data_IF_992784682881
#
_entry.id   IF_992784682881
#
_cell.length_a   1.000
_cell.length_b   1.000
_cell.length_c   1.000
_cell.angle_alpha   90.00
_cell.angle_beta   90.00
_cell.angle_gamma   90.00
#
_symmetry.space_group_name_H-M   'P 1'
#
loop_
_entity.id
_entity.type
_entity.pdbx_description
1 polymer ?
#
# COMPACT_ATOMS: atom_id res chain seq x y z
N UNK A 1 1.74 -8.69 12.10
CA UNK A 1 -0.17 -9.05 11.47
C UNK A 1 0.31 -8.86 9.98
N UNK A 2 -0.27 -10.00 9.20
CA UNK A 2 -0.76 -9.88 8.40
C UNK A 2 -2.21 -8.95 8.12
N UNK A 3 -2.56 -7.87 6.89
CA UNK A 3 -3.25 -7.25 6.63
C UNK A 3 -4.36 -8.11 5.36
N UNK A 4 -5.15 -8.07 5.49
CA UNK A 4 -5.96 -9.00 5.03
C UNK A 4 -7.15 -8.19 4.17
N UNK A 5 -7.99 -8.72 2.63
CA UNK A 5 -8.84 -7.99 1.97
C UNK A 5 -10.17 -7.71 3.05
N UNK A 6 -10.19 -8.42 3.79
CA UNK A 6 -11.87 -8.38 4.69
C UNK A 6 -11.21 -7.09 5.88
N UNK A 7 -9.75 -6.44 5.55
CA UNK A 7 -9.38 -5.40 6.63
C UNK A 7 -9.81 -4.13 5.68
N UNK A 8 -9.54 -4.10 4.71
CA UNK A 8 -9.76 -2.76 3.52
C UNK A 8 -11.28 -2.17 3.62
N UNK A 9 -11.29 -0.77 3.97
CA UNK A 9 -12.40 -0.33 3.97
C UNK A 9 -12.82 0.43 2.28
N UNK A 10 -12.00 0.43 1.33
CA UNK A 10 -12.32 1.04 0.35
C UNK A 10 -13.46 -0.60 -0.38
N UNK A 11 -14.18 -0.06 -1.28
CA UNK A 11 -15.12 -0.86 -1.63
C UNK A 11 -15.20 -1.28 -3.39
N UNK A 12 -14.26 0.27 -3.89
CA UNK A 12 -14.25 0.24 -5.51
C UNK A 12 -12.47 -0.77 -6.16
N UNK A 13 -12.10 -1.34 -4.82
CA UNK A 13 -11.11 -2.44 -5.86
C UNK A 13 -11.40 -3.35 -6.80
N UNK A 14 -10.59 -3.44 -7.89
CA UNK A 14 -10.50 -4.20 -9.32
C UNK A 14 -9.62 -5.09 -8.38
N UNK A 15 -10.09 -6.58 -8.14
CA UNK A 15 -9.40 -7.84 -7.71
C UNK A 15 -9.11 -8.41 -8.81
N UNK A 16 -9.92 -8.43 -10.57
CA UNK A 16 -10.15 -9.34 -11.71
C UNK A 16 -8.64 -8.75 -12.22
N UNK A 17 -7.68 -7.42 -11.90
CA UNK A 17 -6.37 -7.67 -11.99
C UNK A 17 -5.58 -8.86 -11.46
N UNK A 18 -5.77 -10.13 -12.19
CA UNK A 18 -4.23 -11.12 -11.84
C UNK A 18 -3.16 -10.17 -12.46
N UNK A 19 -2.63 -9.22 -12.68
CA UNK A 19 -0.89 -8.56 -12.81
C UNK A 19 -0.33 -9.31 -11.71
N UNK A 20 0.64 -9.70 -12.11
CA UNK A 20 1.62 -10.84 -11.54
C UNK A 20 2.15 -10.48 -10.28
N UNK A 21 1.53 -9.87 -9.45
CA UNK A 21 1.71 -8.96 -8.55
C UNK A 21 1.98 -9.22 -7.06
N UNK A 22 0.98 -9.98 -6.62
CA UNK A 22 1.17 -10.34 -5.24
C UNK A 22 2.04 -11.90 -4.96
N UNK A 23 1.74 -12.75 -6.07
CA UNK A 23 2.50 -14.11 -5.45
C UNK A 23 4.15 -14.15 -5.67
N UNK A 24 4.81 -12.98 -6.00
CA UNK A 24 6.47 -13.44 -6.66
C UNK A 24 7.05 -11.72 -6.22
N UNK A 25 5.85 -10.54 -6.03
CA UNK A 25 6.87 -9.55 -5.69
C UNK A 25 7.12 -9.50 -4.46
N UNK A 26 8.04 -9.78 -4.06
CA UNK A 26 9.26 -9.75 -2.76
C UNK A 26 9.47 -8.46 -2.49
N UNK A 27 9.59 -7.18 -3.07
CA UNK A 27 9.84 -6.12 -2.79
C UNK A 27 8.83 -4.97 -3.62
N UNK A 28 8.89 -3.70 -3.23
CA UNK A 28 8.06 -2.89 -4.41
C UNK A 28 9.58 -2.07 -5.17
N UNK A 29 9.34 -2.34 -6.31
CA UNK A 29 10.04 -1.87 -7.30
C UNK A 29 9.08 -0.98 -8.43
N UNK A 30 9.92 -0.44 -9.84
CA UNK A 30 9.49 0.20 -10.80
C UNK A 30 8.08 -0.08 -11.33
N UNK A 31 7.44 -0.43 -10.93
CA UNK A 31 6.20 -1.83 -11.71
C UNK A 31 4.69 -0.26 -11.36
N UNK A 32 4.26 -0.45 -12.49
CA UNK A 32 3.16 0.75 -11.91
C UNK A 32 2.25 0.71 -10.91
N UNK A 33 1.92 1.04 -9.97
CA UNK A 33 1.22 1.05 -8.82
C UNK A 33 -0.65 1.64 -9.30
N UNK A 34 -1.29 0.65 -9.04
CA UNK A 34 -2.97 0.99 -9.22
C UNK A 34 -3.57 1.07 -7.86
N UNK A 35 -3.96 2.28 -7.18
CA UNK A 35 -4.58 2.24 -6.53
C UNK A 35 -5.97 1.67 -5.81
N UNK A 36 -6.93 1.15 -6.98
CA UNK A 36 -8.06 0.56 -7.42
C UNK A 36 -7.73 -0.71 -7.27
N UNK A 37 -6.30 -1.17 -7.59
CA UNK A 37 -6.00 -2.63 -7.27
C UNK A 37 -5.68 -3.12 -6.27
N UNK A 38 -6.90 -4.01 -5.75
CA UNK A 38 -7.26 -4.74 -4.25
C UNK A 38 -5.47 -5.51 -4.06
N UNK A 39 -5.08 -5.91 -5.10
CA UNK A 39 -3.83 -6.78 -5.05
C UNK A 39 -2.54 -5.96 -4.47
N UNK A 40 -2.64 -4.90 -5.35
CA UNK A 40 -1.42 -4.09 -5.00
C UNK A 40 -1.43 -3.14 -4.15
N UNK A 41 -2.49 -2.71 -3.42
CA UNK A 41 -2.99 -1.81 -2.45
C UNK A 41 -2.86 -3.14 -1.17
N UNK A 42 -3.20 -4.23 -0.92
CA UNK A 42 -2.67 -5.07 0.15
C UNK A 42 -0.79 -5.37 0.08
N UNK A 43 -0.50 -5.16 -1.47
CA UNK A 43 1.04 -5.88 -1.24
C UNK A 43 1.68 -4.73 -0.35
N UNK A 44 1.15 -3.37 -0.88
CA UNK A 44 1.87 -1.96 -0.28
C UNK A 44 1.77 -1.78 0.89
N UNK A 45 0.48 -1.94 2.01
CA UNK A 45 0.29 -1.79 3.25
C UNK A 45 1.27 -2.98 4.10
N UNK A 46 0.72 -4.16 3.84
CA UNK A 46 1.66 -5.09 4.37
C UNK A 46 3.25 -4.86 4.21
N UNK A 47 3.49 -5.11 3.25
CA UNK A 47 5.34 -4.21 2.81
C UNK A 47 5.57 -2.89 3.79
N UNK A 48 5.03 -2.02 3.92
CA UNK A 48 5.15 -1.08 4.30
C UNK A 48 4.83 -1.28 5.90
N UNK A 49 4.30 -1.95 6.29
CA UNK A 49 3.97 -2.55 7.79
C UNK A 49 5.11 -3.30 8.45
N UNK A 50 5.35 -3.79 7.89
CA UNK A 50 6.56 -5.11 7.66
C UNK A 50 7.74 -4.43 7.76
N UNK A 51 8.01 -3.42 7.04
CA UNK A 51 9.13 -2.24 7.51
C UNK A 51 8.96 -1.41 8.45
N UNK A 52 8.32 -0.90 9.13
CA UNK A 52 7.92 -0.11 10.16
C UNK A 52 7.73 -1.52 11.57
N UNK A 53 8.05 -2.75 11.44
CA UNK A 53 8.32 -3.92 12.59
C UNK A 53 7.23 -4.02 13.56
N UNK A 54 6.32 -3.37 13.18
CA UNK A 54 4.85 -3.70 14.04
C UNK A 54 3.63 -2.98 13.25
N UNK A 55 2.71 -3.83 12.55
CA UNK A 55 1.27 -3.52 11.67
C UNK A 55 0.35 -3.67 12.88
N UNK A 56 -0.61 -2.63 12.79
CA UNK A 56 -1.97 -3.24 13.62
C UNK A 56 -2.74 -2.62 12.17
N UNK A 57 -4.18 -3.16 12.58
CA UNK A 57 -5.35 -3.42 11.44
C UNK A 57 -5.62 -1.90 11.22
N UNK A 58 -5.27 -0.40 12.88
CA UNK A 58 -5.76 0.18 12.46
C UNK A 58 -4.57 1.29 11.67
N UNK A 59 -3.46 0.82 11.43
CA UNK A 59 -2.44 1.20 11.12
C UNK A 59 -2.55 0.93 9.57
N UNK A 60 -2.76 -0.37 9.30
CA UNK A 60 -2.99 -0.48 7.62
C UNK A 60 -4.04 0.25 6.80
N UNK A 61 -5.33 0.35 7.82
CA UNK A 61 -6.18 1.23 7.44
C UNK A 61 -5.83 2.91 7.50
N UNK A 62 -5.07 3.39 8.04
CA UNK A 62 -4.62 4.53 7.96
C UNK A 62 -3.57 4.41 6.57
N UNK A 63 -2.91 3.55 6.34
CA UNK A 63 -1.58 3.56 5.39
C UNK A 63 -2.86 3.72 4.13
N UNK A 64 -3.84 2.86 4.29
CA UNK A 64 -5.32 2.47 2.99
C UNK A 64 -5.85 4.57 2.71
N UNK A 65 -5.64 4.63 3.74
CA UNK A 65 -6.66 5.67 3.84
C UNK A 65 -6.04 7.40 3.02
N UNK A 66 -4.54 6.92 3.61
CA UNK A 66 -3.58 7.88 3.13
C UNK A 66 -3.32 7.95 2.04
N UNK A 67 -2.84 6.87 1.16
CA UNK A 67 -2.83 6.25 -0.25
C UNK A 67 -3.91 6.65 -1.14
N UNK A 68 -5.47 6.49 -0.84
CA UNK A 68 -6.30 7.06 -1.92
C UNK A 68 -6.61 8.71 -1.59
N UNK A 69 -6.10 9.13 -0.35
CA UNK A 69 -6.73 10.71 -0.10
C UNK A 69 -5.48 11.58 -0.67
N UNK A 70 -4.93 10.99 -0.21
CA UNK A 70 -3.17 12.23 0.07
C UNK A 70 -2.40 11.65 -1.04
N UNK A 71 -2.04 10.54 -1.69
CA UNK A 71 -1.49 9.89 -2.77
C UNK A 71 -1.02 11.01 -4.06
N UNK A 72 0.01 11.81 -3.95
CA UNK A 72 0.90 12.89 -5.53
C UNK A 72 0.14 12.11 -6.43
N UNK A 73 -0.42 12.80 -7.79
CA UNK A 73 -0.66 12.24 -8.59
C UNK A 73 0.29 12.02 -9.82
N UNK A 74 1.58 12.61 -9.38
CA UNK A 74 3.12 11.80 -10.14
C UNK A 74 3.78 10.73 -9.27
N UNK A 75 3.32 9.83 -8.82
CA UNK A 75 3.40 8.92 -7.95
C UNK A 75 3.19 7.08 -8.32
N UNK A 76 3.76 7.06 -9.41
CA UNK A 76 3.14 6.20 -10.54
C UNK A 76 3.54 4.68 -9.85
N UNK A 77 4.68 4.68 -9.69
CA UNK A 77 5.31 2.67 -9.16
C UNK A 77 4.89 2.73 -7.88
N UNK A 78 4.75 1.71 -7.39
CA UNK A 78 4.95 1.06 -6.52
C UNK A 78 6.37 1.37 -5.43
N UNK A 79 7.63 1.45 -5.67
CA UNK A 79 8.70 2.19 -5.55
C UNK A 79 8.44 3.24 -4.85
N UNK A 80 8.04 4.55 -5.51
CA UNK A 80 7.42 5.93 -5.15
C UNK A 80 6.77 5.83 -4.31
N UNK A 81 5.58 5.46 -3.98
CA UNK A 81 4.36 4.99 -3.24
C UNK A 81 5.06 4.98 -2.12
N UNK A 82 6.07 3.71 -2.02
CA UNK A 82 6.94 3.29 -0.28
C UNK A 82 7.63 4.14 -0.10
N UNK A 83 8.54 5.05 -1.22
CA UNK A 83 9.29 6.67 -0.72
C UNK A 83 8.37 7.19 -0.12
N UNK A 84 7.27 7.94 -0.99
CA UNK A 84 6.45 8.71 -0.26
C UNK A 84 5.74 8.60 1.09
N UNK A 85 4.92 7.32 1.41
CA UNK A 85 4.86 6.64 2.43
C UNK A 85 5.65 6.86 3.87
N UNK A 86 6.84 6.81 3.53
CA UNK A 86 8.30 6.73 4.34
C UNK A 86 8.36 8.34 5.00
N UNK A 87 8.29 8.98 3.78
CA UNK A 87 8.26 10.35 3.35
C UNK A 87 7.40 11.22 5.29
N UNK A 88 6.03 10.77 4.75
CA UNK A 88 4.47 10.98 5.52
C UNK A 88 5.03 10.77 6.62
N UNK A 89 4.97 9.15 6.60
CA UNK A 89 4.98 8.49 8.39
C UNK A 89 6.90 9.12 8.98
N UNK A 90 7.44 9.82 8.57
CA UNK A 90 8.33 10.42 9.54
C UNK A 90 8.49 11.68 9.66
N UNK A 91 7.89 12.19 8.90
CA UNK A 91 7.06 13.48 9.19
C UNK A 91 5.91 13.80 10.03
N UNK A 92 5.11 12.89 9.82
CA UNK A 92 4.14 12.63 11.49
C UNK A 92 4.31 11.86 12.33
N UNK A 93 5.62 11.65 12.43
CA UNK A 93 5.49 10.17 13.33
C UNK A 93 6.77 11.16 14.70
N UNK A 94 7.00 12.43 14.63
CA UNK A 94 7.45 13.99 15.85
C UNK A 94 6.19 14.47 16.43
#
# INVERSE_FOLDING_TARGET
MLFLKEHLKGNEYNWKNNAIHSFYATEPDRRLFDRLNGNQMLFIINYFGKSLGRLTLRDGQKIEDLILTQMPENTKSELSVFNWLRGVYLYYGN
#
